data_IF_065021504272
#
_entry.id   IF_065021504272
#
_cell.length_a   1.000
_cell.length_b   1.000
_cell.length_c   1.000
_cell.angle_alpha   90.00
_cell.angle_beta   90.00
_cell.angle_gamma   90.00
#
_symmetry.space_group_name_H-M   'P 1'
#
loop_
_entity.id
_entity.type
_entity.pdbx_description
1 polymer ?
#
# COMPACT_ATOMS: atom_id res chain seq x y z
N UNK A 1 -1.65 3.95 20.48
CA UNK A 1 -2.79 4.08 19.52
C UNK A 1 -2.80 2.94 18.19
N UNK A 2 -2.00 3.14 17.43
CA UNK A 2 -1.75 1.42 16.85
C UNK A 2 -1.12 0.49 17.46
N UNK A 3 -2.33 -0.15 18.08
CA UNK A 3 -1.22 -1.49 18.78
C UNK A 3 -1.30 -2.43 18.18
N UNK A 4 -1.66 -2.89 16.78
CA UNK A 4 -1.79 -3.96 16.01
C UNK A 4 -2.09 -3.48 14.45
N UNK A 5 -1.17 -3.27 13.46
CA UNK A 5 -0.64 -3.15 12.31
C UNK A 5 -1.07 -4.12 11.30
N UNK A 6 -2.07 -4.31 10.37
CA UNK A 6 -2.07 -4.82 9.43
C UNK A 6 -1.58 -4.22 7.67
N UNK A 7 0.01 -5.36 7.40
CA UNK A 7 0.46 -4.88 6.53
C UNK A 7 0.05 -5.47 5.43
N UNK A 8 -0.45 -5.24 3.95
CA UNK A 8 -0.83 -5.90 3.01
C UNK A 8 0.33 -5.95 2.28
N UNK A 9 1.02 -6.96 1.72
CA UNK A 9 2.02 -6.50 0.43
C UNK A 9 1.70 -7.39 -0.61
N UNK A 10 2.63 -7.00 -1.61
CA UNK A 10 2.34 -7.46 -3.39
C UNK A 10 4.12 -7.54 -3.76
N UNK A 11 4.43 -8.58 -4.57
CA UNK A 11 5.30 -8.37 -5.56
C UNK A 11 6.01 -7.08 -6.25
N UNK A 12 5.68 -6.06 -5.73
CA UNK A 12 5.79 -4.50 -6.12
C UNK A 12 6.88 -4.01 -5.23
N UNK A 13 7.80 -2.91 -5.74
CA UNK A 13 8.32 -1.83 -5.08
C UNK A 13 7.53 -1.03 -4.20
N UNK A 14 6.24 -1.04 -4.57
CA UNK A 14 5.27 -0.44 -3.61
C UNK A 14 5.21 -0.98 -2.01
N UNK A 15 5.69 -2.28 -2.27
CA UNK A 15 5.82 -3.19 -0.73
C UNK A 15 7.02 -3.36 0.74
N UNK A 16 7.86 -3.28 -0.90
CA UNK A 16 8.95 -2.35 0.18
C UNK A 16 9.11 -1.55 0.67
N UNK A 17 8.34 -0.28 0.01
CA UNK A 17 8.13 1.32 0.61
C UNK A 17 6.98 1.04 1.64
N UNK A 18 6.04 0.22 1.58
CA UNK A 18 5.09 -0.09 2.44
C UNK A 18 5.78 -0.66 3.55
N UNK A 19 6.37 -1.57 3.74
CA UNK A 19 7.28 -2.71 4.45
C UNK A 19 8.17 -1.63 5.43
N UNK A 20 9.02 -0.61 5.06
CA UNK A 20 9.73 0.06 5.59
C UNK A 20 8.66 1.04 6.56
N UNK A 21 7.42 1.65 6.16
CA UNK A 21 6.30 2.45 6.55
C UNK A 21 6.17 2.10 7.68
N UNK A 22 5.47 0.50 7.77
CA UNK A 22 4.82 0.17 8.58
C UNK A 22 6.26 -0.52 9.47
N UNK A 23 7.19 -0.73 9.32
CA UNK A 23 8.44 -0.89 10.16
C UNK A 23 8.54 0.65 11.33
N UNK A 24 8.89 1.32 11.01
CA UNK A 24 8.89 2.97 11.43
C UNK A 24 7.59 2.94 12.18
N UNK A 25 6.22 3.03 12.01
CA UNK A 25 5.15 2.73 12.31
C UNK A 25 5.27 2.19 13.65
N UNK A 26 5.20 0.68 13.41
CA UNK A 26 5.70 0.14 14.37
C UNK A 26 6.35 0.30 15.71
N UNK A 27 7.50 0.60 15.42
CA UNK A 27 8.69 1.09 16.35
C UNK A 27 8.34 2.25 16.87
N UNK A 28 7.43 2.97 16.43
CA UNK A 28 6.72 4.42 17.15
C UNK A 28 5.86 3.71 18.36
N UNK A 29 4.70 3.18 17.96
CA UNK A 29 3.75 2.65 18.84
C UNK A 29 3.74 1.64 19.49
N UNK A 30 5.23 1.01 19.34
CA UNK A 30 5.25 -0.28 19.90
C UNK A 30 4.15 -1.19 19.61
N UNK A 31 3.83 -1.23 18.26
CA UNK A 31 2.83 -2.25 17.38
C UNK A 31 2.89 -4.01 17.16
N UNK A 32 2.30 -4.49 17.43
CA UNK A 32 2.23 -6.10 16.77
C UNK A 32 1.71 -5.56 15.35
N UNK A 33 3.02 -6.33 14.58
CA UNK A 33 2.13 -6.47 12.71
C UNK A 33 2.02 -7.89 12.34
N UNK A 34 0.74 -7.86 11.42
CA UNK A 34 0.73 -9.13 10.70
C UNK A 34 0.42 -8.83 9.72
N UNK A 35 1.51 -9.50 8.54
CA UNK A 35 1.91 -9.32 7.20
C UNK A 35 0.93 -10.09 6.26
N UNK A 36 0.05 -9.54 5.26
CA UNK A 36 -0.68 -10.19 4.73
C UNK A 36 -0.23 -9.83 3.33
N UNK A 37 -0.25 -11.18 2.79
CA UNK A 37 0.06 -11.89 0.78
C UNK A 37 -1.02 -12.13 0.42
N UNK A 38 -1.67 -12.01 -0.64
CA UNK A 38 -2.82 -12.75 -1.37
C UNK A 38 -2.57 -12.77 -2.79
N UNK A 39 -2.24 -14.47 -2.99
CA UNK A 39 -1.73 -14.59 -4.28
C UNK A 39 -3.24 -15.06 -4.61
N UNK A 40 -3.04 -14.42 -6.22
CA UNK A 40 -4.09 -14.23 -6.71
C UNK A 40 -4.25 -15.58 -7.99
N UNK A 41 -5.39 -15.81 -8.34
CA UNK A 41 -5.75 -17.08 -9.43
C UNK A 41 -6.57 -16.17 -10.84
N UNK A 42 -6.17 -16.58 -11.49
CA UNK A 42 -6.56 -16.09 -12.77
C UNK A 42 -8.14 -16.74 -12.82
N UNK A 43 -8.86 -16.15 -12.84
CA UNK A 43 -10.66 -16.57 -13.30
C UNK A 43 -10.66 -16.88 -15.12
N UNK A 44 -11.14 -18.32 -15.35
CA UNK A 44 -11.04 -18.47 -16.62
C UNK A 44 -9.24 -19.03 -17.34
N UNK A 45 -8.66 -18.89 -17.05
CA UNK A 45 -7.23 -19.64 -16.98
C UNK A 45 -7.31 -20.96 -16.51
N UNK A 46 -6.93 -21.96 -16.77
CA UNK A 46 -6.47 -23.67 -16.16
C UNK A 46 -5.52 -23.54 -14.66
N UNK A 47 -6.06 -22.12 -13.47
CA UNK A 47 -5.46 -22.88 -12.49
C UNK A 47 -4.09 -22.01 -12.22
N UNK A 48 -3.98 -21.12 -13.10
CA UNK A 48 -2.59 -20.57 -12.97
C UNK A 48 -2.62 -19.18 -11.84
N UNK A 49 -2.14 -19.00 -10.87
CA UNK A 49 -1.42 -17.75 -9.95
C UNK A 49 -0.82 -17.35 -10.77
N UNK A 50 -0.75 -16.03 -10.20
CA UNK A 50 0.06 -14.72 -10.33
C UNK A 50 1.30 -15.52 -10.21
N UNK A 51 1.36 -15.61 -9.38
CA UNK A 51 3.07 -16.00 -8.58
C UNK A 51 2.85 -17.63 -7.93
N UNK A 52 3.85 -18.48 -8.00
CA UNK A 52 4.15 -19.41 -7.95
C UNK A 52 4.04 -19.71 -6.42
N UNK A 53 3.39 -20.88 -5.77
CA UNK A 53 2.92 -20.65 -3.99
C UNK A 53 4.41 -20.65 -3.28
N UNK A 54 5.32 -20.96 -4.09
CA UNK A 54 6.91 -20.65 -3.53
C UNK A 54 7.53 -19.31 -3.48
N UNK A 55 7.33 -18.88 -4.51
CA UNK A 55 7.47 -16.99 -4.47
C UNK A 55 6.34 -16.78 -3.58
N UNK A 56 5.25 -16.93 -3.36
CA UNK A 56 4.41 -16.19 -2.36
C UNK A 56 4.61 -16.37 -1.03
N UNK A 57 5.15 -17.50 -0.86
CA UNK A 57 5.52 -17.67 0.79
C UNK A 57 7.19 -16.98 0.88
N UNK A 58 7.76 -17.43 0.38
CA UNK A 58 9.03 -16.09 0.34
C UNK A 58 9.16 -14.94 0.65
N UNK A 59 8.01 -14.33 -0.28
CA UNK A 59 7.55 -12.69 -0.37
C UNK A 59 7.39 -12.41 1.49
N UNK A 60 6.32 -13.30 1.65
CA UNK A 60 5.63 -12.85 2.87
C UNK A 60 6.82 -13.56 4.09
N UNK A 61 8.07 -14.23 3.83
CA UNK A 61 8.42 -14.42 4.68
C UNK A 61 9.91 -13.94 5.21
N UNK A 62 9.77 -13.18 3.67
CA UNK A 62 10.81 -12.22 3.85
C UNK A 62 10.77 -10.71 4.61
N UNK A 63 9.86 -10.65 4.27
CA UNK A 63 8.84 -9.95 5.26
C UNK A 63 8.65 -9.47 6.77
N UNK A 64 8.05 -10.92 7.11
CA UNK A 64 8.16 -10.96 8.34
C UNK A 64 9.43 -11.12 9.02
N UNK A 65 10.65 -12.00 8.43
CA UNK A 65 11.72 -11.65 9.00
C UNK A 65 12.38 -10.48 9.05
N UNK A 66 12.41 -9.81 7.93
CA UNK A 66 13.04 -8.32 8.24
C UNK A 66 12.21 -7.43 9.31
N UNK A 67 10.50 -7.89 9.81
CA UNK A 67 10.13 -6.56 10.64
C UNK A 67 10.44 -7.59 12.34
N UNK A 68 10.91 -8.87 12.20
CA UNK A 68 11.41 -9.16 13.56
C UNK A 68 12.76 -9.32 13.76
N UNK A 69 13.66 -9.69 12.90
CA UNK A 69 15.09 -8.41 12.84
C UNK A 69 15.43 -6.91 13.70
N UNK A 70 14.26 -6.02 13.46
CA UNK A 70 14.35 -5.26 14.46
C UNK A 70 13.36 -5.43 15.43
N UNK A 71 13.04 -6.56 15.90
CA UNK A 71 12.20 -6.82 17.27
C UNK A 71 10.79 -6.58 17.43
N UNK A 72 10.05 -6.26 16.04
CA UNK A 72 8.93 -6.19 16.01
C UNK A 72 7.81 -7.46 16.08
N UNK A 73 7.38 -7.88 17.06
CA UNK A 73 6.08 -9.07 16.99
C UNK A 73 5.36 -8.99 15.57
N UNK A 74 5.93 -10.14 15.05
CA UNK A 74 5.21 -10.31 13.53
C UNK A 74 5.14 -11.52 13.34
N UNK A 75 3.71 -11.77 12.43
CA UNK A 75 2.67 -12.70 11.89
C UNK A 75 2.86 -13.09 10.61
N UNK A 76 2.64 -13.67 9.48
CA UNK A 76 2.62 -13.56 8.95
C UNK A 76 1.17 -14.48 8.24
N UNK A 77 0.43 -14.33 6.80
CA UNK A 77 -0.53 -14.92 6.41
C UNK A 77 -0.67 -14.84 5.28
N UNK A 78 -0.47 -16.00 4.59
CA UNK A 78 -0.68 -16.33 3.07
C UNK A 78 -2.38 -16.85 2.71
N UNK A 79 -2.83 -16.27 1.92
CA UNK A 79 -4.59 -15.91 1.23
C UNK A 79 -4.20 -16.39 -0.15
N UNK A 80 -4.92 -17.46 -0.77
CA UNK A 80 -5.56 -17.82 -1.86
C UNK A 80 -7.03 -17.00 -2.60
N UNK A 81 -7.05 -16.07 -3.47
CA UNK A 81 -8.45 -15.85 -3.86
C UNK A 81 -8.35 -15.51 -5.53
N UNK A 82 -9.10 -15.16 -6.19
CA UNK A 82 -9.50 -14.86 -7.43
C UNK A 82 -9.18 -13.33 -7.30
N UNK A 83 -8.66 -12.80 -8.34
CA UNK A 83 -8.27 -11.18 -8.56
C UNK A 83 -9.65 -10.43 -8.52
N UNK A 84 -11.06 -10.91 -7.86
CA UNK A 84 -12.07 -9.74 -7.71
C UNK A 84 -12.20 -10.06 -6.32
N UNK A 85 -11.33 -10.95 -5.24
CA UNK A 85 -11.60 -11.27 -4.04
C UNK A 85 -10.27 -10.63 -3.22
N UNK A 86 -9.52 -9.88 -3.73
CA UNK A 86 -8.47 -9.59 -3.05
C UNK A 86 -8.98 -8.42 -2.01
N UNK A 87 -8.92 -7.40 -2.34
CA UNK A 87 -10.11 -6.47 -1.11
C UNK A 87 -10.37 -6.79 0.27
N UNK A 88 -11.59 -7.80 0.24
CA UNK A 88 -12.48 -8.59 1.10
C UNK A 88 -10.96 -9.41 1.65
N UNK A 89 -10.60 -9.66 1.39
CA UNK A 89 -9.55 -11.20 1.56
C UNK A 89 -8.63 -10.35 2.83
N UNK A 90 -8.25 -8.73 2.22
CA UNK A 90 -7.21 -8.14 3.48
C UNK A 90 -8.47 -7.23 4.46
N UNK A 91 -9.58 -7.03 3.94
CA UNK A 91 -10.21 -6.49 5.12
C UNK A 91 -10.61 -7.59 5.97
N UNK A 92 -10.92 -8.94 5.49
CA UNK A 92 -11.62 -9.77 6.49
C UNK A 92 -10.23 -9.92 7.33
N UNK A 93 -9.06 -10.22 6.77
CA UNK A 93 -7.74 -10.34 7.59
C UNK A 93 -7.61 -9.78 8.54
N UNK A 94 -7.88 -8.06 8.53
CA UNK A 94 -7.70 -6.79 9.24
C UNK A 94 -8.99 -7.33 10.74
N UNK A 95 -10.11 -7.49 10.08
CA UNK A 95 -11.46 -7.71 10.99
C UNK A 95 -11.06 -8.82 11.81
N UNK A 96 -10.72 -9.59 11.25
CA UNK A 96 -10.53 -11.29 12.33
C UNK A 96 -9.41 -11.16 13.87
N UNK A 97 -8.19 -10.36 12.86
CA UNK A 97 -7.26 -10.15 13.28
C UNK A 97 -7.49 -8.90 15.29
N UNK A 98 -8.39 -7.89 14.49
CA UNK A 98 -8.59 -6.94 15.05
C UNK A 98 -7.70 -5.77 14.87
N UNK A 99 -7.15 -5.76 13.87
CA UNK A 99 -6.26 -4.58 13.45
C UNK A 99 -6.64 -3.02 13.56
N UNK A 100 -6.03 -2.30 14.01
CA UNK A 100 -5.97 -0.85 14.13
C UNK A 100 -6.40 0.15 13.05
N UNK A 101 -5.50 -0.36 12.37
CA UNK A 101 -5.21 0.67 10.76
C UNK A 101 -4.26 -0.74 10.18
N UNK A 102 -4.67 -0.74 8.40
CA UNK A 102 -4.47 -1.31 7.64
C UNK A 102 -3.17 -0.57 6.65
N UNK A 103 -1.98 -0.70 6.46
CA UNK A 103 -1.12 -0.07 5.77
C UNK A 103 -1.40 -0.80 4.29
N UNK A 104 -1.12 -0.18 3.31
CA UNK A 104 -1.15 -0.61 1.75
C UNK A 104 0.33 0.30 1.19
N UNK A 105 1.02 -0.29 0.04
CA UNK A 105 1.68 0.48 -0.85
C UNK A 105 0.65 1.07 -2.02
N UNK A 106 1.69 2.26 -2.31
CA UNK A 106 1.13 3.01 -3.47
C UNK A 106 1.17 3.07 -4.68
N UNK A 107 0.67 1.62 -5.09
CA UNK A 107 0.97 0.63 -6.52
C UNK A 107 -0.20 2.04 -7.63
N UNK A 108 0.58 2.80 -8.30
CA UNK A 108 0.42 3.25 -9.43
C UNK A 108 0.21 2.40 -10.56
N UNK A 109 -0.99 1.93 -10.58
CA UNK A 109 -1.35 1.10 -11.71
C UNK A 109 -1.36 1.81 -13.18
N UNK A 110 -0.34 1.82 -13.66
CA UNK A 110 0.23 2.42 -14.69
C UNK A 110 -0.81 1.28 -15.89
N UNK A 111 -1.24 0.51 -15.69
CA UNK A 111 -1.69 -0.07 -17.67
C UNK A 111 -2.81 -0.43 -17.52
N UNK A 112 -4.11 0.04 -16.46
CA UNK A 112 -5.51 0.14 -16.69
C UNK A 112 -6.25 1.20 -15.91
N UNK A 113 -5.53 2.21 -15.44
CA UNK A 113 -6.01 3.96 -15.86
C UNK A 113 -7.41 3.99 -16.63
N UNK A 114 -6.94 3.73 -18.05
CA UNK A 114 -8.10 3.97 -18.76
C UNK A 114 -9.25 3.31 -18.79
N UNK A 115 -9.90 2.31 -17.44
CA UNK A 115 -10.88 1.97 -17.56
C UNK A 115 -11.67 2.39 -16.00
N UNK A 116 -11.20 3.59 -15.83
CA UNK A 116 -11.56 4.35 -14.77
C UNK A 116 -12.20 3.23 -13.07
N UNK A 117 -10.94 2.24 -13.32
CA UNK A 117 -11.57 1.14 -12.12
C UNK A 117 -11.30 1.94 -10.53
N UNK A 118 -12.02 1.91 -9.62
CA UNK A 118 -11.48 2.00 -8.55
C UNK A 118 -10.12 1.80 -8.03
N UNK A 119 -9.18 1.93 -7.34
CA UNK A 119 -7.68 1.26 -6.78
C UNK A 119 -7.82 0.35 -5.41
N UNK A 120 -7.28 -0.46 -5.57
CA UNK A 120 -6.99 -1.13 -4.32
C UNK A 120 -7.38 -0.44 -3.22
N UNK A 121 -6.77 0.54 -2.76
CA UNK A 121 -7.37 1.00 -1.31
C UNK A 121 -8.53 2.23 -1.02
N UNK A 122 -9.30 2.15 -2.71
CA UNK A 122 -10.70 2.84 -2.79
C UNK A 122 -11.64 1.73 -2.33
N UNK A 123 -11.14 0.42 -3.13
CA UNK A 123 -12.17 -0.79 -2.43
C UNK A 123 -12.05 -1.38 -1.31
N UNK A 124 -10.49 -1.53 -0.54
CA UNK A 124 -10.64 -1.64 1.02
C UNK A 124 -11.43 -0.86 1.61
N UNK A 125 -11.34 0.44 1.21
CA UNK A 125 -12.53 1.46 1.93
C UNK A 125 -13.69 1.66 2.06
N UNK A 126 -13.97 0.96 1.18
CA UNK A 126 -15.33 0.08 1.18
C UNK A 126 -15.68 -0.51 1.83
N UNK A 127 -15.20 -1.35 2.68
CA UNK A 127 -15.18 -2.81 2.94
C UNK A 127 -15.20 -2.84 4.75
N UNK A 128 -14.25 -1.82 5.03
CA UNK A 128 -14.12 -1.63 6.43
C UNK A 128 -14.25 0.11 7.11
N UNK A 129 -14.30 -0.12 7.73
CA UNK A 129 -14.29 1.47 9.05
C UNK A 129 -12.92 1.55 9.80
N UNK A 130 -11.76 0.73 9.51
CA UNK A 130 -10.65 0.74 9.61
C UNK A 130 -9.58 2.04 9.09
N UNK A 131 -8.58 3.18 9.45
CA UNK A 131 -7.91 3.74 9.07
C UNK A 131 -7.34 2.94 8.23
N UNK A 132 -7.01 3.45 6.68
CA UNK A 132 -5.87 2.76 5.90
C UNK A 132 -5.26 3.99 5.55
N UNK A 133 -3.54 3.75 5.79
CA UNK A 133 -2.73 4.07 5.39
C UNK A 133 -1.95 3.66 4.58
N UNK A 134 -2.00 4.61 3.08
CA UNK A 134 -0.89 4.37 1.94
C UNK A 134 0.58 4.93 1.93
N UNK A 135 1.62 3.99 1.79
CA UNK A 135 3.03 4.06 1.88
C UNK A 135 3.05 5.39 0.71
N UNK A 136 3.71 6.48 0.83
CA UNK A 136 4.33 6.86 -0.64
C UNK A 136 4.62 6.11 -1.71
N UNK A 137 4.52 6.69 -2.69
CA UNK A 137 5.67 6.11 -3.79
C UNK A 137 6.62 6.14 -3.95
N UNK A 138 7.63 5.20 -4.29
CA UNK A 138 8.95 5.09 -4.34
C UNK A 138 9.00 6.17 -5.04
N UNK A 139 10.13 6.96 -5.11
CA UNK A 139 10.28 7.59 -5.88
C UNK A 139 11.31 7.42 -7.55
N UNK A 140 10.53 7.82 -8.47
CA UNK A 140 11.15 7.30 -9.88
C UNK A 140 12.69 7.97 -9.50
N UNK A 141 13.44 7.30 -9.90
CA UNK A 141 14.82 8.47 -10.00
C UNK A 141 14.94 8.58 -11.93
N UNK A 142 14.54 9.97 -12.20
CA UNK A 142 14.31 10.09 -13.30
C UNK A 142 13.22 11.08 -13.99
N UNK A 143 12.88 11.21 -12.90
CA UNK A 143 11.84 12.33 -13.65
C UNK A 143 12.07 13.09 -13.21
N UNK A 144 12.58 14.43 -14.62
CA UNK A 144 13.01 16.07 -15.09
C UNK A 144 12.28 16.64 -13.95
N UNK A 145 13.20 17.38 -12.79
CA UNK A 145 12.62 18.21 -11.55
C UNK A 145 11.60 19.00 -12.59
N UNK A 146 10.62 20.26 -12.33
CA UNK A 146 10.10 20.88 -13.07
C UNK A 146 10.86 22.03 -13.34
N UNK A 147 12.22 22.04 -12.63
CA UNK A 147 13.40 23.15 -13.35
C UNK A 147 13.39 23.33 -14.73
N UNK A 148 12.93 22.22 -15.19
CA UNK A 148 13.05 22.00 -16.79
C UNK A 148 12.05 22.36 -17.91
N UNK A 149 11.33 22.98 -16.89
CA UNK A 149 9.72 23.76 -17.58
C UNK A 149 10.47 25.38 -17.71
N UNK A 150 10.85 26.01 -18.82
CA UNK A 150 11.09 27.19 -19.12
C UNK A 150 10.47 28.21 -18.52
N UNK A 151 11.42 29.42 -18.04
CA UNK A 151 10.61 30.43 -17.27
C UNK A 151 8.86 30.90 -17.71
N UNK A 152 8.24 30.36 -16.40
CA UNK A 152 7.01 30.98 -16.52
C UNK A 152 6.58 32.32 -16.98
N UNK A 153 6.04 33.00 -17.90
CA UNK A 153 5.89 34.31 -18.13
C UNK A 153 5.38 34.98 -16.80
N UNK A 154 6.30 35.77 -16.77
CA UNK A 154 6.00 36.65 -15.29
C UNK A 154 4.11 37.47 -15.30
N UNK A 155 3.45 37.12 -15.05
CA UNK A 155 2.21 37.49 -15.02
C UNK A 155 2.28 38.65 -13.55
N UNK A 156 1.85 39.71 -14.27
CA UNK A 156 1.79 40.88 -13.28
C UNK A 156 0.25 40.54 -12.59
N UNK A 157 0.93 40.88 -10.72
CA UNK A 157 -0.59 40.90 -10.17
C UNK A 157 -1.01 41.91 -10.11
N UNK A 158 -2.46 41.70 -10.08
CA UNK A 158 -3.26 42.63 -10.06
C UNK A 158 -3.16 43.17 -9.05
N UNK A 159 -2.87 45.20 -8.92
CA UNK A 159 -3.22 45.89 -7.57
C UNK A 159 -4.62 46.06 -7.26
N UNK A 160 -4.03 45.44 -6.05
CA UNK A 160 -5.50 45.35 -4.64
C UNK A 160 -5.32 46.72 -4.32
N UNK A 161 -6.47 47.31 -4.47
CA UNK A 161 -6.56 48.63 -3.41
C UNK A 161 -6.62 48.37 -1.85
N UNK A 162 -6.19 49.12 -1.66
CA UNK A 162 -5.51 48.98 -0.19
C UNK A 162 -6.92 49.50 1.11
N UNK A 163 -7.18 48.50 1.43
CA UNK A 163 -8.51 49.00 2.83
C UNK A 163 -7.76 49.70 3.86
N UNK A 164 -7.84 50.83 3.93
CA UNK A 164 -7.81 51.47 5.26
C UNK A 164 -8.99 51.04 6.41
N UNK A 165 -8.68 50.41 7.41
CA UNK A 165 -9.69 50.47 8.71
C UNK A 165 -9.73 51.51 9.48
#
# INVERSE_FOLDING_TARGET
MFQRILLAIDDSESSDVALSFATALAAQYSSAVRVVHVNEFLVGGRGFTVETQTQAINHLENAVAALREVGIPTEGSLYLTSCFGVEARIANAAHDWSADVIVLGSRRRRRFARLGGKGMRERVTCLTSLPILTAPAPLEVGRKTPTDMGELPSVPLPDFPSITI
#
